data_IF_674994060343
#
_entry.id   IF_674994060343
#
_cell.length_a   1.000
_cell.length_b   1.000
_cell.length_c   1.000
_cell.angle_alpha   90.00
_cell.angle_beta   90.00
_cell.angle_gamma   90.00
#
_symmetry.space_group_name_H-M   'P 1'
#
loop_
_entity.id
_entity.type
_entity.pdbx_description
1 polymer ?
#
# COMPACT_ATOMS: atom_id res chain seq x y z
N UNK A 1 16.77 -54.12 21.89
CA UNK A 1 15.54 -52.98 21.77
C UNK A 1 15.52 -51.39 22.02
N UNK A 2 14.78 -50.46 20.99
CA UNK A 2 15.26 -48.60 21.17
C UNK A 2 14.63 -48.48 22.67
N UNK A 3 15.56 -47.94 23.47
CA UNK A 3 14.71 -47.11 24.38
C UNK A 3 14.22 -45.95 24.07
N UNK A 4 13.01 -45.56 24.90
CA UNK A 4 11.89 -44.58 24.85
C UNK A 4 12.57 -43.19 24.39
N UNK A 5 14.05 -42.88 24.77
CA UNK A 5 14.52 -41.61 24.28
C UNK A 5 14.86 -42.05 22.77
N UNK A 6 15.67 -42.90 22.01
CA UNK A 6 15.71 -43.27 20.98
C UNK A 6 14.68 -43.15 20.05
N UNK A 7 13.49 -43.75 20.43
CA UNK A 7 12.21 -44.16 19.87
C UNK A 7 11.75 -42.56 19.45
N UNK A 8 11.60 -41.42 20.76
CA UNK A 8 11.50 -39.79 20.65
C UNK A 8 12.33 -39.27 19.48
N UNK A 9 13.40 -39.35 19.88
CA UNK A 9 14.54 -38.96 18.65
C UNK A 9 14.21 -39.46 17.29
N UNK A 10 14.03 -40.56 16.75
CA UNK A 10 14.13 -40.78 15.55
C UNK A 10 12.78 -40.33 15.35
N UNK A 11 11.56 -40.36 15.81
CA UNK A 11 9.99 -39.51 15.35
C UNK A 11 10.94 -37.92 15.16
N UNK A 12 11.33 -37.29 16.24
CA UNK A 12 11.72 -36.04 15.77
C UNK A 12 12.56 -35.69 14.32
N UNK A 13 13.34 -36.62 14.13
CA UNK A 13 14.19 -36.46 13.00
C UNK A 13 13.24 -36.95 11.65
N UNK A 14 12.63 -37.66 11.67
CA UNK A 14 11.14 -38.58 10.83
C UNK A 14 10.46 -37.46 10.60
N UNK A 15 9.72 -36.30 11.34
CA UNK A 15 9.22 -35.39 11.61
C UNK A 15 9.42 -34.11 10.90
N UNK A 16 10.75 -34.08 11.01
CA UNK A 16 11.82 -32.91 10.43
C UNK A 16 11.90 -32.88 8.67
N UNK A 17 11.94 -34.17 8.43
CA UNK A 17 12.25 -35.03 7.21
C UNK A 17 11.05 -34.77 6.33
N UNK A 18 9.76 -35.43 6.93
CA UNK A 18 8.74 -35.14 6.38
C UNK A 18 8.24 -33.66 6.28
N UNK A 19 8.53 -32.43 7.19
CA UNK A 19 8.40 -31.05 6.78
C UNK A 19 9.37 -30.84 5.87
N UNK A 20 10.61 -30.72 5.57
CA UNK A 20 11.52 -30.68 4.62
C UNK A 20 11.24 -31.26 3.04
N UNK A 21 10.79 -32.30 3.25
CA UNK A 21 10.15 -32.78 2.12
C UNK A 21 8.75 -31.95 1.68
N UNK A 22 7.97 -31.56 2.42
CA UNK A 22 6.78 -30.92 2.41
C UNK A 22 5.43 -31.29 2.42
N UNK A 23 5.59 -32.42 2.86
CA UNK A 23 4.48 -33.33 3.36
C UNK A 23 4.11 -33.28 4.79
N UNK A 24 2.96 -31.74 4.47
CA UNK A 24 2.51 -31.31 6.13
C UNK A 24 1.52 -31.69 6.73
N UNK A 25 0.94 -32.75 6.10
CA UNK A 25 -0.22 -33.90 6.67
C UNK A 25 0.66 -35.01 7.51
N UNK A 26 2.23 -35.68 7.01
CA UNK A 26 2.86 -36.67 7.72
C UNK A 26 3.55 -35.68 8.74
N UNK A 27 3.85 -34.83 8.81
CA UNK A 27 4.57 -33.74 9.57
C UNK A 27 4.20 -33.58 10.79
N UNK A 28 2.58 -33.11 10.52
CA UNK A 28 1.93 -32.44 11.56
C UNK A 28 1.01 -33.77 12.58
N UNK A 29 1.18 -34.65 11.96
CA UNK A 29 0.80 -35.87 12.51
C UNK A 29 1.87 -36.56 13.19
N UNK A 30 3.01 -36.55 12.90
CA UNK A 30 4.08 -36.67 14.07
C UNK A 30 4.74 -35.84 15.24
N UNK A 31 4.34 -34.44 14.20
CA UNK A 31 4.77 -33.83 15.79
C UNK A 31 3.41 -33.25 16.74
N UNK A 32 2.51 -33.84 16.44
CA UNK A 32 1.36 -33.63 17.24
C UNK A 32 1.37 -34.73 18.44
N UNK A 33 1.59 -36.04 17.77
CA UNK A 33 2.03 -37.29 19.14
C UNK A 33 3.20 -37.09 19.98
N UNK A 34 4.26 -36.27 19.54
CA UNK A 34 5.49 -36.48 20.00
C UNK A 34 5.31 -34.92 20.95
N UNK A 35 3.86 -33.81 21.06
CA UNK A 35 3.92 -33.15 22.09
C UNK A 35 2.61 -33.51 22.62
N UNK A 36 2.24 -34.66 22.41
CA UNK A 36 0.97 -35.12 23.52
C UNK A 36 1.31 -35.15 24.75
N UNK A 37 0.41 -34.57 25.83
CA UNK A 37 0.65 -34.57 27.63
C UNK A 37 1.73 -33.67 27.37
N UNK A 38 2.32 -32.68 26.81
CA UNK A 38 3.75 -32.10 27.17
C UNK A 38 2.79 -30.48 27.46
N UNK A 39 3.06 -29.80 27.99
CA UNK A 39 2.62 -28.08 28.18
C UNK A 39 2.80 -27.29 27.18
N UNK A 40 1.73 -26.83 26.18
CA UNK A 40 2.21 -26.39 25.38
C UNK A 40 3.15 -25.25 25.47
N UNK A 41 4.52 -25.29 24.89
CA UNK A 41 5.53 -24.36 24.72
C UNK A 41 5.36 -23.13 23.32
N UNK A 42 5.67 -21.92 23.66
CA UNK A 42 5.17 -20.77 22.81
C UNK A 42 5.67 -21.39 21.17
N UNK A 43 6.76 -21.83 20.54
CA UNK A 43 7.39 -22.30 19.44
C UNK A 43 7.13 -23.59 19.01
N UNK A 44 6.60 -24.50 19.86
CA UNK A 44 5.65 -25.99 19.42
C UNK A 44 4.10 -25.69 19.30
N UNK A 45 3.38 -24.85 19.61
CA UNK A 45 1.97 -24.31 19.50
C UNK A 45 2.09 -23.62 18.34
N UNK A 46 2.79 -22.77 17.80
CA UNK A 46 3.20 -21.68 16.26
C UNK A 46 3.08 -23.13 15.38
N UNK A 47 4.43 -24.05 15.40
CA UNK A 47 4.89 -24.83 14.44
C UNK A 47 3.49 -26.09 14.27
N UNK A 48 2.92 -26.31 15.47
CA UNK A 48 1.38 -27.14 14.86
C UNK A 48 0.60 -26.41 14.51
N UNK A 49 0.36 -25.16 14.68
CA UNK A 49 -0.94 -24.45 14.09
C UNK A 49 -0.45 -24.36 12.74
N UNK A 50 0.82 -23.93 12.15
CA UNK A 50 1.17 -23.55 10.50
C UNK A 50 1.35 -25.10 9.90
N UNK A 51 1.81 -26.33 10.32
CA UNK A 51 1.38 -27.31 9.97
C UNK A 51 0.05 -27.68 9.95
N UNK A 52 -0.72 -27.81 10.91
CA UNK A 52 -2.25 -28.28 10.95
C UNK A 52 -2.92 -27.12 9.47
N UNK A 53 -2.49 -26.00 9.22
CA UNK A 53 -2.99 -25.06 8.48
C UNK A 53 -2.54 -25.98 6.77
N UNK A 54 -1.61 -25.66 6.85
CA UNK A 54 -0.77 -26.40 5.24
C UNK A 54 -1.40 -27.56 5.06
N UNK A 55 -1.69 -28.62 6.14
CA UNK A 55 -2.16 -29.83 6.28
C UNK A 55 -3.77 -29.62 6.26
N UNK A 56 -4.35 -28.92 5.88
CA UNK A 56 -5.83 -28.64 5.81
C UNK A 56 -7.06 -29.22 6.89
N UNK A 57 -6.05 -29.08 8.34
CA UNK A 57 -6.62 -29.30 9.22
C UNK A 57 -7.15 -28.12 9.97
N UNK A 58 -7.66 -27.73 11.22
CA UNK A 58 -8.58 -27.07 12.24
C UNK A 58 -6.68 -26.47 12.83
N UNK A 59 -6.54 -25.25 12.77
CA UNK A 59 -5.34 -24.59 13.35
C UNK A 59 -5.24 -23.81 14.69
N UNK A 60 -6.79 -23.52 15.05
CA UNK A 60 -7.40 -22.25 16.05
C UNK A 60 -7.07 -22.63 17.13
N UNK A 61 -7.32 -23.73 17.94
CA UNK A 61 -6.61 -23.96 18.93
C UNK A 61 -5.02 -23.48 19.19
N UNK A 62 -4.54 -24.14 18.50
CA UNK A 62 -2.66 -24.00 18.44
C UNK A 62 -2.42 -22.86 18.82
N UNK A 63 -3.12 -21.80 17.30
CA UNK A 63 -3.52 -20.36 17.46
C UNK A 63 -3.34 -19.58 19.21
N UNK A 64 -4.00 -20.43 19.25
CA UNK A 64 -4.56 -19.67 20.83
C UNK A 64 -4.00 -19.69 21.78
N UNK A 65 -3.90 -21.25 22.15
CA UNK A 65 -2.87 -21.66 22.77
C UNK A 65 -1.40 -20.63 22.68
N UNK A 66 -0.66 -20.46 21.38
CA UNK A 66 0.71 -19.81 21.08
C UNK A 66 -0.12 -18.35 21.39
N UNK A 67 -0.90 -17.44 21.09
CA UNK A 67 -1.03 -16.04 21.75
C UNK A 67 -1.25 -16.04 23.10
N UNK A 68 -1.65 -17.09 23.55
CA UNK A 68 -1.42 -17.38 25.41
C UNK A 68 -0.34 -17.35 25.82
N UNK A 69 0.41 -17.77 25.77
CA UNK A 69 1.92 -18.52 25.88
C UNK A 69 3.07 -17.46 25.47
N UNK A 70 3.04 -17.26 24.40
CA UNK A 70 4.07 -16.32 23.28
C UNK A 70 5.04 -15.43 24.82
N UNK A 71 5.82 -14.91 24.33
CA UNK A 71 6.22 -14.01 25.84
C UNK A 71 5.98 -12.76 24.40
N UNK A 72 5.95 -12.70 22.62
CA UNK A 72 6.50 -11.58 21.51
C UNK A 72 5.10 -11.51 21.03
N UNK A 73 4.78 -9.71 21.68
CA UNK A 73 3.65 -9.41 21.40
C UNK A 73 3.70 -9.37 20.14
N UNK A 74 4.50 -9.22 19.00
CA UNK A 74 4.73 -8.78 17.61
C UNK A 74 4.19 -10.65 17.13
N UNK A 75 4.78 -11.19 17.42
CA UNK A 75 4.53 -12.42 17.08
C UNK A 75 3.06 -12.94 17.19
N UNK A 76 2.68 -12.79 18.88
CA UNK A 76 0.99 -12.93 18.88
C UNK A 76 0.17 -12.17 18.07
N UNK A 77 0.48 -10.63 17.33
CA UNK A 77 -0.03 -10.33 16.77
C UNK A 77 0.05 -10.20 15.12
N UNK A 78 0.83 -10.89 14.83
CA UNK A 78 1.02 -12.00 13.47
C UNK A 78 -0.35 -12.88 13.37
N UNK A 79 -0.12 -13.63 14.40
CA UNK A 79 -1.07 -15.03 14.66
C UNK A 79 -2.73 -14.40 14.79
N UNK A 80 -2.85 -13.43 15.65
CA UNK A 80 -4.09 -12.44 15.56
C UNK A 80 -4.30 -11.97 14.25
N UNK A 81 -4.14 -11.14 13.72
CA UNK A 81 -4.10 -11.25 12.56
C UNK A 81 -4.47 -12.45 11.63
N UNK A 82 -4.00 -13.17 11.23
CA UNK A 82 -4.17 -14.29 10.35
C UNK A 82 -5.39 -14.84 10.56
N UNK A 83 -5.45 -15.17 12.39
CA UNK A 83 -7.36 -15.60 12.47
C UNK A 83 -8.17 -14.97 12.10
N UNK A 84 -7.87 -12.98 12.19
CA UNK A 84 -9.06 -12.27 11.91
C UNK A 84 -9.24 -12.12 10.53
N UNK A 85 -8.08 -12.62 9.60
CA UNK A 85 -8.23 -12.99 8.14
C UNK A 85 -9.28 -13.91 7.62
N UNK A 86 -9.07 -15.02 8.34
CA UNK A 86 -9.47 -16.63 8.34
C UNK A 86 -11.10 -16.81 8.43
N UNK A 87 -11.24 -15.33 9.51
CA UNK A 87 -12.38 -15.48 10.58
C UNK A 87 -13.59 -14.96 9.13
N UNK A 88 -14.93 -15.73 9.88
CA UNK A 88 -16.05 -15.45 9.09
C UNK A 88 -16.95 -14.02 9.43
N UNK A 89 -16.28 -13.33 10.40
CA UNK A 89 -16.66 -11.80 10.30
C UNK A 89 -14.95 -11.02 10.94
N UNK A 90 -14.19 -10.83 10.15
CA UNK A 90 -13.04 -9.99 10.17
C UNK A 90 -13.00 -9.23 10.75
N UNK A 91 -14.21 -7.96 10.22
CA UNK A 91 -14.47 -6.34 10.66
C UNK A 91 -14.65 -6.43 12.52
N UNK A 92 -15.55 -7.44 12.73
CA UNK A 92 -16.25 -7.58 14.20
C UNK A 92 -14.85 -7.78 14.50
N UNK A 93 -13.90 -8.81 14.42
CA UNK A 93 -13.01 -9.63 15.27
C UNK A 93 -11.68 -8.53 15.25
N UNK A 94 -11.68 -8.00 14.35
CA UNK A 94 -10.08 -6.50 13.88
C UNK A 94 -10.78 -5.93 15.20
N UNK A 95 -11.96 -5.23 15.59
CA UNK A 95 -12.44 -4.35 16.27
C UNK A 95 -12.46 -4.44 17.57
N UNK A 96 -12.48 -6.41 18.21
CA UNK A 96 -12.18 -6.15 19.34
C UNK A 96 -10.54 -6.79 19.43
N UNK A 97 -9.92 -7.36 18.52
CA UNK A 97 -8.47 -7.24 18.88
C UNK A 97 -7.70 -5.78 18.10
N UNK A 98 -8.33 -4.97 18.48
CA UNK A 98 -7.68 -3.45 17.89
C UNK A 98 -6.95 -3.16 18.88
N UNK A 99 -6.74 -3.16 20.07
CA UNK A 99 -6.44 -3.19 21.20
C UNK A 99 -4.46 -3.57 20.98
N UNK A 100 -4.77 -5.05 21.67
CA UNK A 100 -3.55 -5.63 21.10
C UNK A 100 -2.98 -5.34 20.10
N UNK A 101 -3.04 -5.04 18.66
CA UNK A 101 -2.83 -5.00 17.21
C UNK A 101 -1.94 -3.49 17.38
N UNK A 102 -2.90 -2.62 18.07
CA UNK A 102 -2.14 -1.32 18.52
C UNK A 102 -0.63 -0.57 18.17
N UNK A 103 0.16 -2.09 19.27
CA UNK A 103 1.62 -2.15 19.62
C UNK A 103 1.74 -2.60 18.45
N UNK A 104 1.67 -2.88 17.03
CA UNK A 104 1.95 -3.49 16.12
C UNK A 104 1.24 -2.43 15.29
N UNK A 105 1.46 -1.72 14.67
CA UNK A 105 0.76 -0.42 13.59
C UNK A 105 1.15 -0.44 12.61
N UNK A 106 1.93 -1.09 12.11
CA UNK A 106 2.13 -1.42 10.50
C UNK A 106 1.25 -2.70 10.03
N UNK A 107 1.93 -3.88 11.07
CA UNK A 107 0.52 -5.02 10.72
C UNK A 107 -0.74 -4.17 10.63
N UNK A 108 -1.54 -3.55 11.52
CA UNK A 108 -2.61 -2.96 12.24
C UNK A 108 -3.29 -2.25 10.64
N UNK A 109 -2.12 -1.85 9.89
CA UNK A 109 -2.32 -1.18 8.93
C UNK A 109 -2.60 -2.06 7.67
N UNK A 110 -1.60 -2.43 7.60
CA UNK A 110 -2.08 -4.25 6.71
C UNK A 110 -3.36 -5.17 6.81
N UNK A 111 -3.13 -5.68 7.79
CA UNK A 111 -4.38 -6.18 7.81
C UNK A 111 -5.83 -5.66 7.53
N UNK A 112 -5.91 -4.28 8.33
CA UNK A 112 -7.20 -3.29 7.61
C UNK A 112 -7.01 -2.96 6.65
N UNK A 113 -6.06 -3.06 5.48
CA UNK A 113 -6.10 -2.76 4.28
C UNK A 113 -6.49 -3.99 3.42
N UNK A 114 -5.70 -5.37 4.09
CA UNK A 114 -6.53 -6.97 3.54
C UNK A 114 -8.17 -7.02 3.73
N UNK A 115 -8.42 -6.99 4.72
CA UNK A 115 -10.01 -6.83 5.40
C UNK A 115 -10.62 -5.57 4.41
N UNK A 116 -10.08 -4.15 4.33
CA UNK A 116 -11.30 -3.96 3.39
C UNK A 116 -11.04 -3.84 2.03
N UNK A 117 -9.97 -4.64 1.42
CA UNK A 117 -9.85 -4.45 0.34
C UNK A 117 -11.00 -5.91 -0.34
N UNK A 118 -11.25 -6.43 0.81
CA UNK A 118 -12.22 -7.79 0.29
C UNK A 118 -13.44 -7.47 0.82
N UNK A 119 -13.88 -6.68 2.05
CA UNK A 119 -14.88 -6.53 2.80
C UNK A 119 -15.11 -4.99 3.07
N UNK A 120 -15.80 -4.41 1.93
CA UNK A 120 -15.67 -2.73 2.00
C UNK A 120 -16.51 -2.71 3.42
N UNK A 121 -16.15 -1.55 4.12
CA UNK A 121 -17.07 -1.54 4.68
C UNK A 121 -16.15 -0.13 5.58
N UNK A 122 -17.02 0.99 5.03
CA UNK A 122 -16.20 2.93 5.10
C UNK A 122 -16.88 2.79 7.10
N UNK A 123 -17.65 2.66 7.32
CA UNK A 123 -18.23 3.07 8.60
C UNK A 123 -16.80 2.45 9.60
N UNK A 124 -16.42 0.96 9.39
CA UNK A 124 -15.88 0.25 10.57
C UNK A 124 -14.38 0.45 10.35
N UNK A 125 -13.83 0.81 8.86
CA UNK A 125 -12.63 1.51 8.92
C UNK A 125 -12.09 3.17 9.58
N UNK A 126 -13.61 4.07 9.39
CA UNK A 126 -13.58 5.07 10.36
C UNK A 126 -13.36 4.71 11.50
N UNK A 127 -14.00 3.89 12.00
CA UNK A 127 -13.39 3.14 13.19
C UNK A 127 -12.25 2.96 13.81
N UNK A 128 -11.74 2.17 13.08
CA UNK A 128 -10.29 1.96 13.20
C UNK A 128 -9.41 2.98 13.23
N UNK A 129 -8.90 3.78 11.81
CA UNK A 129 -8.62 4.91 11.98
C UNK A 129 -8.73 5.92 12.92
N UNK A 130 -9.91 6.10 13.62
CA UNK A 130 -9.81 7.01 15.02
C UNK A 130 -9.19 6.01 16.25
N UNK A 131 -9.44 5.14 16.12
CA UNK A 131 -9.49 4.44 17.38
C UNK A 131 -7.24 4.05 17.04
N UNK A 132 -6.89 4.26 15.91
CA UNK A 132 -5.74 4.09 15.78
C UNK A 132 -4.78 4.72 15.11
N UNK A 133 -3.49 4.54 15.09
CA UNK A 133 -2.99 5.83 14.13
C UNK A 133 -1.86 5.43 13.14
N UNK A 134 -3.12 3.99 12.18
CA UNK A 134 -2.15 3.41 11.11
C UNK A 134 -2.42 4.54 9.89
N UNK A 135 -2.90 5.56 9.82
CA UNK A 135 -2.58 6.61 9.22
C UNK A 135 -1.05 7.13 8.60
N UNK A 136 -0.38 6.48 9.72
CA UNK A 136 1.51 6.93 9.47
C UNK A 136 1.78 6.58 8.64
N UNK A 137 1.65 5.11 8.61
CA UNK A 137 1.59 3.27 7.78
C UNK A 137 1.64 3.29 6.09
N UNK A 138 2.10 3.06 5.22
CA UNK A 138 2.27 3.16 3.93
C UNK A 138 0.60 2.30 3.60
N UNK A 139 0.19 1.55 3.94
CA UNK A 139 -1.22 0.82 4.06
C UNK A 139 -2.13 1.80 4.68
N UNK A 140 -1.78 2.23 5.47
CA UNK A 140 -3.24 3.23 6.21
C UNK A 140 -3.28 4.76 5.62
N UNK A 141 -1.72 4.69 4.83
CA UNK A 141 -2.20 6.03 3.99
C UNK A 141 -3.08 5.95 2.96
N UNK A 142 -2.87 4.59 2.35
CA UNK A 142 -3.56 3.75 1.09
C UNK A 142 -4.86 4.04 1.75
N UNK A 143 -5.21 3.73 2.67
CA UNK A 143 -6.75 3.53 3.10
C UNK A 143 -7.36 4.98 3.09
N UNK A 144 -6.51 5.85 3.65
CA UNK A 144 -6.64 7.70 3.91
C UNK A 144 -7.44 8.34 2.59
N UNK A 145 -6.59 8.01 1.81
CA UNK A 145 -6.20 8.78 0.61
C UNK A 145 -7.61 7.95 -0.77
N UNK A 146 -8.36 6.92 0.27
CA UNK A 146 -9.89 6.85 -0.96
C UNK A 146 -10.63 7.65 -0.53
N UNK A 147 -10.85 8.89 0.57
CA UNK A 147 -11.31 9.90 0.41
C UNK A 147 -10.85 10.92 0.18
N UNK A 148 -9.59 11.16 -0.32
CA UNK A 148 -8.88 12.28 -0.59
C UNK A 148 -8.90 12.40 -2.04
N UNK A 149 -8.46 11.62 -2.73
CA UNK A 149 -8.32 10.87 -4.26
C UNK A 149 -9.53 11.43 -5.05
N UNK A 150 -10.61 10.96 -4.76
CA UNK A 150 -11.79 11.68 -5.15
C UNK A 150 -12.30 13.13 -5.22
N UNK A 151 -12.04 13.71 -4.18
CA UNK A 151 -11.85 15.26 -3.81
C UNK A 151 -10.99 16.22 -4.75
N UNK A 152 -9.89 15.42 -5.18
CA UNK A 152 -8.77 16.35 -5.65
C UNK A 152 -9.17 15.88 -7.12
N UNK A 153 -9.81 14.68 -7.67
CA UNK A 153 -10.37 14.28 -8.94
C UNK A 153 -11.09 15.47 -9.19
N UNK A 154 -12.65 15.56 -8.36
CA UNK A 154 -13.16 16.67 -8.71
C UNK A 154 -12.78 17.90 -8.67
N UNK A 155 -12.01 18.25 -8.31
CA UNK A 155 -11.19 19.63 -7.94
C UNK A 155 -10.74 20.01 -9.58
N UNK A 156 -9.85 18.73 -9.49
CA UNK A 156 -8.95 19.02 -11.07
C UNK A 156 -9.90 19.05 -12.01
N UNK A 157 -10.76 18.60 -12.33
CA UNK A 157 -11.54 18.58 -13.45
C UNK A 157 -12.39 19.66 -13.58
N UNK A 158 -13.00 20.01 -12.14
CA UNK A 158 -13.46 21.52 -12.56
C UNK A 158 -12.25 23.18 -12.48
N UNK A 159 -11.02 22.44 -12.24
CA UNK A 159 -10.03 23.69 -12.59
C UNK A 159 -10.09 23.17 -14.71
N UNK A 160 -9.57 22.16 -14.96
CA UNK A 160 -9.53 21.65 -16.28
C UNK A 160 -10.99 22.21 -17.47
N UNK A 161 -12.02 22.08 -17.05
CA UNK A 161 -13.10 22.67 -17.30
C UNK A 161 -13.32 23.91 -17.35
N UNK A 162 -12.96 24.69 -16.46
CA UNK A 162 -12.99 26.27 -16.51
C UNK A 162 -11.86 26.83 -17.39
N UNK A 163 -12.82 27.98 -18.46
CA UNK A 163 -12.05 29.04 -19.59
C UNK A 163 -12.64 30.04 -19.19
N UNK A 164 -11.11 31.05 -19.09
CA UNK A 164 -11.77 32.51 -19.50
C UNK A 164 -11.95 33.16 -20.52
N UNK A 165 -13.47 33.72 -20.49
CA UNK A 165 -13.83 34.59 -21.10
C UNK A 165 -13.55 36.30 -22.09
N UNK A 166 -13.23 36.01 -22.95
CA UNK A 166 -12.47 37.74 -23.20
C UNK A 166 -14.13 38.52 -23.88
N UNK A 167 -15.14 37.92 -23.94
CA UNK A 167 -15.91 38.49 -24.52
C UNK A 167 -16.78 40.15 -24.04
N UNK A 168 -16.91 40.25 -23.07
CA UNK A 168 -16.54 41.74 -21.86
C UNK A 168 -15.93 41.64 -21.06
N UNK A 169 -15.35 42.78 -20.32
CA UNK A 169 -14.79 42.79 -19.35
C UNK A 169 -15.03 42.56 -18.31
N UNK A 170 -16.64 42.76 -17.98
CA UNK A 170 -17.21 42.23 -17.03
C UNK A 170 -16.63 40.40 -16.90
N UNK A 171 -17.51 39.98 -17.88
CA UNK A 171 -17.24 38.45 -18.42
C UNK A 171 -16.11 38.18 -18.01
N UNK A 172 -15.20 38.59 -18.49
CA UNK A 172 -13.17 37.98 -17.99
C UNK A 172 -12.93 38.46 -16.79
N UNK A 173 -13.28 39.25 -15.98
CA UNK A 173 -12.87 40.05 -14.54
C UNK A 173 -13.79 38.42 -13.69
N UNK A 174 -15.18 38.27 -14.45
CA UNK A 174 -15.64 37.11 -13.28
C UNK A 174 -14.98 35.88 -13.93
N UNK A 175 -14.34 35.31 -14.80
CA UNK A 175 -14.02 34.26 -15.15
C UNK A 175 -12.94 34.09 -14.82
N UNK A 176 -11.93 35.22 -15.11
CA UNK A 176 -10.33 35.38 -14.17
C UNK A 176 -10.82 35.24 -12.90
N UNK A 177 -11.48 35.41 -11.78
CA UNK A 177 -11.98 35.73 -10.38
C UNK A 177 -12.35 34.10 -10.49
N UNK A 178 -13.15 33.43 -10.99
CA UNK A 178 -13.27 32.39 -11.14
C UNK A 178 -12.51 31.06 -10.48
N UNK A 179 -11.62 30.96 -11.66
CA UNK A 179 -10.52 30.39 -12.00
C UNK A 179 -9.35 30.35 -10.64
N UNK A 180 -9.20 31.51 -9.83
CA UNK A 180 -8.45 31.73 -8.82
C UNK A 180 -8.76 31.57 -7.77
N UNK A 181 -10.39 31.59 -7.17
CA UNK A 181 -11.33 30.71 -6.37
C UNK A 181 -10.81 29.37 -6.79
N UNK A 182 -11.13 28.61 -7.60
CA UNK A 182 -10.97 27.34 -7.81
C UNK A 182 -8.95 26.70 -7.77
N UNK A 183 -8.25 27.48 -8.07
CA UNK A 183 -6.61 27.51 -7.90
C UNK A 183 -6.63 27.91 -6.33
N UNK A 184 -7.02 28.23 -5.64
CA UNK A 184 -7.17 28.49 -4.11
C UNK A 184 -7.91 27.27 -3.27
N UNK A 185 -8.78 26.53 -3.94
CA UNK A 185 -9.24 25.43 -3.14
C UNK A 185 -8.22 24.40 -3.45
N UNK A 186 -7.75 24.44 -4.53
CA UNK A 186 -6.71 23.10 -4.73
C UNK A 186 -5.39 23.58 -3.90
N UNK A 187 -4.88 24.58 -3.77
CA UNK A 187 -4.44 24.55 -2.53
C UNK A 187 -4.47 24.55 -1.40
N UNK A 188 -5.60 25.02 -0.85
CA UNK A 188 -6.47 24.14 0.40
C UNK A 188 -6.42 22.59 0.38
N UNK A 189 -6.36 22.10 -0.79
CA UNK A 189 -6.37 20.89 -0.80
C UNK A 189 -4.55 20.27 -0.46
N UNK A 190 -3.66 20.70 -1.36
CA UNK A 190 -2.57 21.03 -1.15
C UNK A 190 -1.75 20.71 0.62
N UNK A 191 -2.26 21.81 0.71
CA UNK A 191 -2.04 22.58 2.25
C UNK A 191 -2.55 21.02 3.13
N UNK A 192 -3.83 20.45 3.10
CA UNK A 192 -4.14 19.03 4.19
C UNK A 192 -2.76 18.28 3.68
N UNK A 193 -2.66 18.48 2.46
CA UNK A 193 -1.59 17.03 1.73
C UNK A 193 -0.24 17.27 2.58
N UNK A 194 0.57 18.62 2.04
CA UNK A 194 1.24 18.62 3.32
C UNK A 194 1.38 18.39 4.84
N UNK A 195 0.25 18.69 5.28
CA UNK A 195 -0.36 18.59 7.28
C UNK A 195 -0.44 17.24 6.91
N UNK A 196 -0.98 16.03 6.19
CA UNK A 196 -0.93 14.66 6.61
C UNK A 196 0.38 13.97 6.12
N UNK A 197 1.16 14.85 5.71
CA UNK A 197 2.87 14.36 5.22
C UNK A 197 2.90 13.11 4.42
N UNK A 198 1.66 13.02 3.50
CA UNK A 198 1.58 11.88 2.64
C UNK A 198 2.23 12.40 1.48
N UNK A 199 2.77 11.60 0.59
CA UNK A 199 4.14 12.02 -0.54
C UNK A 199 3.21 12.04 -1.88
N UNK A 200 2.35 10.94 -1.89
CA UNK A 200 1.21 11.04 -3.19
C UNK A 200 0.26 11.96 -3.01
N UNK A 201 -0.16 12.35 -2.38
CA UNK A 201 -0.77 13.49 -2.24
C UNK A 201 -0.33 14.83 -2.27
N UNK A 202 0.75 15.08 -2.03
CA UNK A 202 1.58 16.43 -1.96
C UNK A 202 1.99 16.38 -4.00
N UNK A 203 2.74 15.20 -3.92
CA UNK A 203 3.72 15.06 -5.33
C UNK A 203 2.20 15.67 -6.60
N UNK A 204 0.84 14.73 -6.25
CA UNK A 204 -0.20 15.40 -6.90
C UNK A 204 -1.12 16.46 -7.21
N UNK A 205 -0.86 16.75 -6.29
CA UNK A 205 -1.51 18.29 -5.85
C UNK A 205 -1.00 19.63 -6.55
N UNK A 206 0.65 19.13 -6.05
CA UNK A 206 1.82 20.57 -6.24
C UNK A 206 2.07 20.36 -8.17
N UNK A 207 2.16 18.93 -8.32
CA UNK A 207 1.29 19.03 -9.73
C UNK A 207 0.48 19.48 -11.18
N UNK A 208 0.03 19.09 -10.07
CA UNK A 208 -1.79 20.16 -10.82
C UNK A 208 -1.71 21.36 -10.55
N UNK A 209 -1.09 21.81 -9.50
CA UNK A 209 -1.20 23.51 -8.95
C UNK A 209 0.11 24.40 -9.82
N UNK A 210 1.14 23.20 -10.26
CA UNK A 210 2.20 23.82 -11.39
C UNK A 210 1.49 24.02 -13.02
N UNK A 211 0.77 22.96 -13.41
CA UNK A 211 -0.32 23.08 -14.62
C UNK A 211 -0.92 24.25 -14.25
N UNK A 212 -1.61 24.32 -13.43
CA UNK A 212 -2.50 25.39 -13.62
C UNK A 212 -2.45 26.36 -13.66
N UNK A 213 -1.60 26.98 -12.50
CA UNK A 213 -0.63 28.32 -12.87
C UNK A 213 0.27 28.76 -14.35
N UNK A 214 0.78 27.41 -14.63
CA UNK A 214 1.67 27.65 -15.76
C UNK A 214 0.26 28.20 -17.19
N UNK A 215 -0.81 27.25 -17.05
CA UNK A 215 -2.30 27.70 -17.85
C UNK A 215 -2.70 29.02 -17.72
N UNK A 216 -2.96 29.62 -16.66
CA UNK A 216 -3.77 30.94 -15.93
C UNK A 216 -2.28 31.91 -16.46
N UNK A 217 -1.20 32.11 -16.03
CA UNK A 217 -0.41 32.76 -16.96
C UNK A 217 -0.29 33.08 -18.55
N UNK A 218 -0.25 31.68 -19.43
CA UNK A 218 -0.42 31.74 -20.59
C UNK A 218 -1.69 32.16 -21.14
N UNK A 219 -2.91 31.42 -20.59
CA UNK A 219 -4.60 32.47 -20.69
C UNK A 219 -4.20 34.03 -20.94
N UNK A 220 -3.29 34.54 -19.88
CA UNK A 220 -3.86 35.72 -19.41
C UNK A 220 -2.91 36.44 -20.52
N UNK A 221 -1.15 35.73 -20.65
CA UNK A 221 -0.27 36.71 -22.13
C UNK A 221 -1.07 36.88 -23.07
N UNK A 222 -1.94 35.79 -23.52
CA UNK A 222 -2.70 35.35 -25.25
C UNK A 222 -3.72 35.99 -24.66
N UNK A 223 -4.05 37.24 -23.77
CA UNK A 223 -5.81 38.17 -23.91
C UNK A 223 -4.76 38.98 -24.62
N UNK A 224 -6.36 39.85 -25.94
CA UNK A 224 -5.89 40.82 -26.40
C UNK A 224 -5.18 42.08 -25.68
N UNK A 225 -4.75 42.99 -26.26
CA UNK A 225 -4.33 44.54 -26.13
C UNK A 225 -5.70 45.16 -26.34
N UNK A 226 -6.28 46.07 -25.61
CA UNK A 226 -7.19 46.96 -25.65
C UNK A 226 -6.82 47.64 -27.12
N UNK A 227 -7.67 47.71 -27.96
CA UNK A 227 -7.85 48.08 -29.60
C UNK A 227 -7.90 49.46 -29.32
N UNK A 228 -7.92 50.22 -28.53
CA UNK A 228 -8.02 52.12 -28.22
C UNK A 228 -6.53 52.58 -27.74
N UNK A 229 -5.74 51.70 -27.66
CA UNK A 229 -4.15 51.84 -26.90
C UNK A 229 -3.52 52.27 -28.30
N UNK A 230 -2.57 54.08 -28.20
CA UNK A 230 -1.64 53.77 -29.83
C UNK A 230 -0.55 53.08 -28.92
N UNK A 231 0.59 52.97 -30.27
CA UNK A 231 1.69 52.29 -29.56
C UNK A 231 2.75 52.05 -28.59
N UNK A 232 2.86 53.75 -28.53
CA UNK A 232 3.38 54.01 -26.70
C UNK A 232 2.48 53.41 -25.34
N UNK A 233 1.59 53.57 -25.61
CA UNK A 233 0.09 53.02 -24.55
C UNK A 233 0.58 51.53 -24.69
N UNK A 234 0.44 50.85 -25.92
CA UNK A 234 1.09 49.50 -26.07
C UNK A 234 1.72 48.95 -25.08
N UNK A 235 2.94 49.35 -25.51
CA UNK A 235 3.85 49.10 -24.83
C UNK A 235 4.14 49.30 -23.40
N UNK A 236 3.58 50.50 -23.15
CA UNK A 236 3.47 50.90 -21.62
C UNK A 236 2.27 50.00 -20.65
N UNK A 237 1.46 49.32 -21.65
CA UNK A 237 0.34 48.60 -21.19
C UNK A 237 1.11 46.69 -20.65
N UNK A 238 2.02 46.69 -22.10
CA UNK A 238 2.74 45.10 -22.02
C UNK A 238 3.42 45.33 -21.04
N UNK A 239 4.15 46.20 -20.48
CA UNK A 239 5.11 46.19 -19.28
C UNK A 239 4.70 46.36 -18.05
N UNK A 240 3.02 47.26 -17.65
CA UNK A 240 2.34 47.13 -16.38
C UNK A 240 1.92 45.65 -16.33
N UNK A 241 1.43 45.18 -17.12
CA UNK A 241 0.59 43.55 -17.37
C UNK A 241 1.23 42.88 -16.94
N UNK A 242 3.07 42.76 -18.02
CA UNK A 242 3.95 41.37 -17.63
C UNK A 242 4.34 41.76 -15.88
N UNK A 243 4.55 42.70 -15.59
CA UNK A 243 4.87 43.55 -14.23
C UNK A 243 3.58 42.68 -13.23
N UNK A 244 2.20 42.55 -13.11
CA UNK A 244 1.32 42.24 -13.23
C UNK A 244 1.13 40.60 -12.56
N UNK A 245 1.92 40.86 -13.47
CA UNK A 245 1.87 38.68 -13.99
C UNK A 245 3.07 37.84 -13.53
N UNK A 246 3.95 38.80 -12.39
CA UNK A 246 5.39 38.34 -11.99
C UNK A 246 5.18 37.62 -10.94
N UNK A 247 4.32 37.79 -10.18
CA UNK A 247 3.95 36.86 -9.28
C UNK A 247 3.45 35.54 -9.32
N UNK A 248 2.42 35.28 -10.33
CA UNK A 248 1.76 34.12 -11.07
C UNK A 248 3.50 33.36 -11.48
N UNK A 249 4.13 33.84 -12.11
CA UNK A 249 5.38 33.48 -12.76
C UNK A 249 5.96 32.84 -12.06
N UNK A 250 6.33 33.90 -10.52
CA UNK A 250 6.90 32.99 -9.44
C UNK A 250 6.66 31.91 -9.08
N UNK A 251 5.39 31.73 -8.22
CA UNK A 251 4.48 30.77 -7.96
C UNK A 251 4.23 29.62 -9.10
N UNK A 252 4.64 29.55 -10.20
CA UNK A 252 4.58 28.39 -11.28
C UNK A 252 6.12 28.23 -11.24
N UNK A 253 7.02 28.78 -11.22
CA UNK A 253 8.36 28.33 -10.82
C UNK A 253 8.88 27.75 -9.54
N UNK A 254 7.66 28.09 -8.59
CA UNK A 254 8.18 27.61 -7.16
C UNK A 254 7.52 26.18 -7.17
N UNK A 255 5.86 26.17 -7.47
CA UNK A 255 5.58 24.83 -7.52
C UNK A 255 6.25 23.91 -8.61
N UNK A 256 6.65 23.87 -9.85
CA UNK A 256 7.60 23.41 -10.66
C UNK A 256 8.71 22.56 -9.97
N UNK A 257 9.60 23.52 -9.17
CA UNK A 257 11.07 23.15 -8.38
C UNK A 257 10.21 22.29 -7.69
N UNK A 258 8.84 22.04 -7.04
CA UNK A 258 8.93 21.76 -6.13
C UNK A 258 8.17 20.09 -6.32
N UNK A 259 7.46 20.09 -7.38
CA UNK A 259 7.07 18.85 -8.14
C UNK A 259 8.17 17.94 -8.82
N UNK A 260 9.60 18.82 -9.24
CA UNK A 260 10.63 18.23 -9.67
C UNK A 260 11.32 17.11 -8.51
N UNK A 261 11.22 17.91 -7.58
CA UNK A 261 11.41 17.57 -6.16
C UNK A 261 11.09 16.20 -5.85
N UNK A 262 9.62 15.85 -5.76
CA UNK A 262 8.91 15.18 -5.51
C UNK A 262 9.01 14.09 -6.03
N UNK A 263 8.66 14.21 -7.99
CA UNK A 263 8.45 13.23 -8.79
C UNK A 263 10.18 12.78 -9.03
N UNK A 264 11.24 13.34 -8.36
CA UNK A 264 12.47 12.65 -8.43
C UNK A 264 12.88 11.97 -7.22
N UNK A 265 11.95 11.72 -6.23
CA UNK A 265 12.11 10.49 -5.27
C UNK A 265 11.56 9.51 -5.85
N UNK A 266 12.58 8.75 -6.40
CA UNK A 266 12.62 7.19 -7.01
C UNK A 266 12.18 6.20 -5.75
N UNK A 267 12.68 6.36 -4.83
CA UNK A 267 12.44 5.51 -3.48
C UNK A 267 11.20 5.35 -3.56
N UNK A 268 10.28 6.73 -3.15
CA UNK A 268 8.70 7.07 -3.15
C UNK A 268 8.24 6.13 -3.54
N UNK A 269 8.46 6.28 -4.89
CA UNK A 269 7.49 5.64 -6.10
C UNK A 269 8.09 4.23 -6.27
N UNK A 270 8.99 3.93 -5.78
CA UNK A 270 9.43 2.31 -5.46
C UNK A 270 8.73 1.26 -4.77
N UNK A 271 8.93 2.34 -3.32
CA UNK A 271 7.81 1.96 -2.51
C UNK A 271 6.29 1.41 -2.53
N UNK A 272 5.65 2.74 -3.23
CA UNK A 272 4.19 2.45 -3.72
C UNK A 272 4.04 1.49 -4.67
N UNK A 273 4.85 1.16 -5.88
CA UNK A 273 4.84 0.22 -6.37
C UNK A 273 5.31 -0.81 -6.24
N UNK A 274 6.00 -1.07 -5.27
CA UNK A 274 6.30 -2.20 -4.51
C UNK A 274 5.14 -2.96 -3.89
N UNK A 275 4.79 -2.25 -2.83
CA UNK A 275 3.55 -2.10 -2.09
C UNK A 275 2.04 -2.85 -3.03
N UNK A 276 2.25 -2.30 -4.62
CA UNK A 276 0.93 -2.82 -5.36
C UNK A 276 1.65 -4.55 -6.00
N UNK A 277 2.70 -4.26 -5.90
CA UNK A 277 3.14 -5.54 -6.79
C UNK A 277 3.24 -7.13 -5.92
N UNK A 278 3.52 -6.27 -4.62
CA UNK A 278 3.97 -7.60 -3.44
C UNK A 278 2.58 -7.91 -2.79
N UNK A 279 1.29 -7.37 -3.23
CA UNK A 279 0.15 -7.45 -2.64
C UNK A 279 -0.94 -8.47 -3.23
N UNK A 280 -1.51 -9.12 -2.31
CA UNK A 280 -3.11 -9.89 -2.85
C UNK A 280 -3.98 -9.22 -3.98
N UNK A 281 -4.19 -10.01 -4.54
CA UNK A 281 -5.43 -9.51 -5.50
C UNK A 281 -6.05 -8.34 -5.34
N UNK A 282 -7.01 -8.43 -4.41
CA UNK A 282 -7.96 -7.47 -3.63
C UNK A 282 -7.01 -6.08 -3.22
N UNK A 283 -6.29 -6.55 -3.10
CA UNK A 283 -5.47 -5.10 -2.28
C UNK A 283 -4.90 -4.45 -3.69
N UNK A 284 -4.18 -5.45 -4.67
CA UNK A 284 -3.70 -4.75 -5.77
C UNK A 284 -5.12 -3.99 -5.99
N UNK A 285 -6.01 -4.43 -6.22
CA UNK A 285 -7.60 -3.68 -7.31
C UNK A 285 -7.64 -2.76 -6.33
N UNK A 286 -7.52 -2.65 -5.24
CA UNK A 286 -8.15 -1.39 -4.09
C UNK A 286 -6.42 -0.24 -4.84
N UNK A 287 -5.24 -0.73 -4.61
CA UNK A 287 -4.26 -0.03 -4.94
C UNK A 287 -4.35 0.36 -6.35
N UNK A 288 -4.50 0.07 -7.06
CA UNK A 288 -4.05 -0.14 -8.46
C UNK A 288 -4.78 1.60 -8.59
N UNK A 289 -5.88 2.02 -8.09
CA UNK A 289 -6.72 3.69 -8.20
C UNK A 289 -6.18 4.21 -7.86
N UNK A 290 -5.27 4.07 -6.48
CA UNK A 290 -3.92 5.44 -6.56
C UNK A 290 -2.91 5.64 -7.83
N UNK A 291 -2.39 4.72 -7.95
CA UNK A 291 -0.95 4.42 -9.12
C UNK A 291 -1.95 5.06 -10.28
N UNK A 292 -3.25 4.51 -10.80
CA UNK A 292 -4.04 5.00 -11.83
C UNK A 292 -3.68 6.84 -12.15
N UNK A 293 -4.20 7.26 -10.26
CA UNK A 293 -4.32 8.28 -10.06
C UNK A 293 -3.19 9.34 -10.54
N UNK A 294 -1.82 8.61 -9.56
CA UNK A 294 -0.77 9.22 -9.62
C UNK A 294 -0.25 9.07 -11.58
N UNK A 295 -0.26 8.38 -12.15
CA UNK A 295 0.41 8.16 -13.53
C UNK A 295 -0.26 8.81 -14.28
N UNK A 296 -1.79 9.74 -14.16
CA UNK A 296 -2.33 10.37 -14.98
C UNK A 296 -1.66 11.87 -14.36
N UNK A 297 -1.76 12.10 -13.31
CA UNK A 297 -0.96 13.63 -13.11
C UNK A 297 0.54 13.60 -13.48
N UNK A 298 1.52 12.38 -13.33
CA UNK A 298 3.10 12.65 -12.91
C UNK A 298 3.47 12.99 -14.40
N UNK A 299 4.98 13.52 -14.50
CA UNK A 299 5.30 13.55 -15.68
C UNK A 299 5.81 12.13 -16.27
N UNK A 300 5.79 12.65 -18.21
CA UNK A 300 5.78 11.27 -18.60
C UNK A 300 6.45 10.55 -18.42
N UNK A 301 7.46 10.69 -18.06
CA UNK A 301 8.57 9.26 -17.89
C UNK A 301 7.77 9.06 -16.66
N UNK A 302 7.46 9.16 -15.51
CA UNK A 302 7.55 8.97 -14.53
C UNK A 302 6.12 8.16 -14.40
N UNK A 303 4.75 8.83 -14.73
CA UNK A 303 3.76 8.38 -15.73
C UNK A 303 3.25 7.13 -16.69
N UNK A 304 4.93 7.06 -17.43
CA UNK A 304 5.10 5.78 -18.07
C UNK A 304 5.29 4.27 -17.22
N UNK A 305 6.37 4.91 -16.15
CA UNK A 305 6.86 3.82 -15.29
C UNK A 305 5.81 3.34 -14.74
N UNK A 306 5.06 3.78 -14.09
CA UNK A 306 3.85 3.74 -13.18
C UNK A 306 2.62 2.77 -13.65
N UNK A 307 2.61 3.30 -14.48
CA UNK A 307 1.67 2.29 -16.18
C UNK A 307 2.25 1.15 -16.14
N UNK A 308 3.69 0.85 -16.30
CA UNK A 308 4.15 -0.02 -16.77
C UNK A 308 4.25 -1.13 -15.47
N UNK A 309 4.29 -0.78 -14.15
CA UNK A 309 3.88 -1.44 -13.08
C UNK A 309 2.42 -1.92 -12.71
N UNK A 310 1.51 -1.29 -13.55
CA UNK A 310 -0.27 -1.56 -13.54
C UNK A 310 -0.27 -2.88 -14.42
N UNK A 311 0.55 -3.01 -15.43
CA UNK A 311 0.42 -3.93 -16.91
C UNK A 311 0.67 -5.20 -16.50
N UNK A 312 2.31 -5.04 -16.08
CA UNK A 312 2.81 -6.21 -15.54
C UNK A 312 2.69 -7.15 -14.36
N UNK A 313 1.62 -6.72 -13.36
CA UNK A 313 1.23 -7.27 -12.24
C UNK A 313 -0.42 -7.79 -11.90
N UNK A 314 -1.35 -7.54 -13.00
CA UNK A 314 -2.86 -8.03 -12.68
C UNK A 314 -2.98 -9.58 -12.58
N UNK A 315 -1.85 -10.31 -13.46
CA UNK A 315 -1.73 -11.94 -13.17
C UNK A 315 -1.42 -12.04 -11.96
N UNK A 316 -2.21 -13.48 -12.06
CA UNK A 316 -1.73 -14.32 -10.94
C UNK A 316 -1.18 -15.45 -11.15
N UNK A 317 0.23 -15.71 -10.70
CA UNK A 317 0.94 -16.40 -10.44
C UNK A 317 0.47 -17.77 -11.45
N UNK A 318 1.36 -17.85 -12.41
CA UNK A 318 0.67 -19.16 -12.74
C UNK A 318 0.67 -20.76 -11.82
N UNK A 319 -0.48 -21.30 -11.94
CA UNK A 319 -0.52 -22.47 -11.22
C UNK A 319 1.07 -23.55 -11.66
N UNK A 320 1.69 -23.32 -13.01
CA UNK A 320 2.59 -23.79 -13.29
C UNK A 320 3.82 -23.36 -12.65
N UNK A 321 4.14 -21.60 -12.72
CA UNK A 321 5.41 -21.50 -11.92
C UNK A 321 5.55 -21.51 -10.46
N UNK A 322 4.32 -21.60 -9.80
CA UNK A 322 3.91 -21.71 -8.43
C UNK A 322 4.54 -23.20 -7.92
N UNK A 323 3.72 -24.15 -8.73
CA UNK A 323 4.25 -25.53 -8.67
C UNK A 323 5.63 -26.49 -9.05
N UNK A 324 5.84 -25.35 -9.87
CA UNK A 324 7.63 -25.35 -10.59
C UNK A 324 8.72 -25.06 -8.91
N UNK A 325 8.20 -23.77 -8.43
CA UNK A 325 8.70 -23.14 -7.61
C UNK A 325 8.98 -24.30 -6.19
N UNK A 326 7.34 -24.74 -5.97
CA UNK A 326 7.37 -25.97 -5.12
C UNK A 326 8.39 -27.34 -4.96
N UNK A 327 8.56 -27.90 -6.50
CA UNK A 327 9.55 -28.73 -6.95
C UNK A 327 10.77 -28.32 -6.52
N UNK A 328 11.58 -27.27 -6.98
CA UNK A 328 12.81 -26.46 -6.77
C UNK A 328 12.97 -26.29 -5.07
N UNK A 329 11.96 -26.08 -4.43
CA UNK A 329 12.21 -25.90 -2.91
C UNK A 329 12.53 -27.58 -2.41
N UNK A 330 11.45 -28.34 -2.76
CA UNK A 330 11.53 -29.74 -2.45
C UNK A 330 13.00 -30.35 -2.83
N UNK A 331 13.34 -30.15 -3.90
CA UNK A 331 14.89 -30.83 -4.74
C UNK A 331 16.22 -29.98 -3.45
N UNK A 332 15.91 -28.28 -3.25
CA UNK A 332 16.67 -28.21 -2.10
C UNK A 332 16.70 -27.31 -1.22
N UNK A 333 16.02 -27.62 -0.18
CA UNK A 333 14.73 -27.43 1.30
C UNK A 333 15.58 -26.34 1.89
N UNK A 334 17.48 -26.01 1.68
CA UNK A 334 17.95 -24.87 2.53
C UNK A 334 18.36 -23.75 1.72
N UNK A 335 17.52 -23.53 0.23
CA UNK A 335 18.11 -22.57 -0.08
C UNK A 335 17.36 -21.40 0.01
N UNK A 336 17.99 -20.26 0.36
CA UNK A 336 17.06 -19.16 0.83
C UNK A 336 16.34 -18.08 -0.48
N UNK A 337 17.39 -18.54 -1.13
CA UNK A 337 16.59 -18.03 -2.61
C UNK A 337 15.38 -18.28 -3.57
N UNK A 338 15.25 -19.78 -3.01
CA UNK A 338 14.11 -20.61 -3.21
C UNK A 338 12.82 -19.70 -2.54
N UNK A 339 13.37 -20.27 -1.16
CA UNK A 339 12.35 -20.07 -0.85
C UNK A 339 11.85 -18.38 -0.25
N UNK A 340 12.58 -17.62 -0.88
CA UNK A 340 12.32 -16.01 -1.16
C UNK A 340 11.16 -16.18 -2.30
N UNK A 341 11.71 -16.74 -3.84
CA UNK A 341 11.23 -16.77 -5.04
C UNK A 341 9.78 -17.35 -4.62
N UNK A 342 9.32 -18.61 -3.79
CA UNK A 342 8.38 -19.38 -3.72
C UNK A 342 7.43 -18.23 -2.90
N UNK A 343 7.98 -17.87 -1.30
CA UNK A 343 7.24 -16.87 -0.62
C UNK A 343 6.41 -15.70 -1.55
N UNK A 344 7.36 -15.11 -2.54
CA UNK A 344 6.90 -13.67 -3.28
C UNK A 344 5.49 -14.41 -4.03
N UNK A 345 5.76 -15.67 -4.66
CA UNK A 345 4.48 -16.29 -5.59
C UNK A 345 3.36 -16.34 -4.20
N UNK A 346 3.52 -17.13 -3.83
CA UNK A 346 2.38 -17.13 -2.74
C UNK A 346 1.88 -16.16 -1.77
N UNK A 347 2.21 -14.99 -1.26
CA UNK A 347 1.82 -13.96 -1.01
C UNK A 347 0.80 -13.48 -2.47
N UNK A 348 1.13 -13.34 -3.69
CA UNK A 348 0.83 -13.17 -4.82
C UNK A 348 -1.06 -13.42 -4.85
N UNK A 349 -0.77 -15.01 -4.27
CA UNK A 349 -1.93 -16.12 -4.40
C UNK A 349 -2.27 -15.69 -3.19
N UNK A 350 -2.34 -14.39 -2.10
CA UNK A 350 -2.90 -14.51 -0.61
C UNK A 350 -3.17 -16.10 -0.19
N UNK A 351 -1.78 -17.12 -0.13
CA UNK A 351 -1.67 -17.87 0.73
C UNK A 351 -0.50 -17.81 1.98
N UNK A 352 -1.35 -16.59 3.14
CA UNK A 352 -0.71 -16.83 4.06
C UNK A 352 -0.08 -17.58 4.97
N UNK A 353 -0.52 -18.59 5.25
CA UNK A 353 -0.15 -19.84 5.82
C UNK A 353 1.65 -20.25 5.40
N UNK A 354 1.18 -20.42 3.98
CA UNK A 354 2.31 -20.85 3.48
C UNK A 354 3.45 -19.70 3.73
N UNK A 355 3.02 -18.46 3.27
CA UNK A 355 4.14 -17.46 3.27
C UNK A 355 4.91 -17.10 4.73
N UNK A 356 3.75 -17.34 5.85
CA UNK A 356 4.32 -17.42 7.54
C UNK A 356 5.20 -18.35 7.50
N UNK A 357 5.30 -19.64 7.32
CA UNK A 357 5.72 -21.14 7.20
C UNK A 357 6.86 -20.31 6.41
N UNK A 358 6.87 -20.16 5.23
CA UNK A 358 8.24 -20.13 4.67
C UNK A 358 9.02 -18.72 5.07
N UNK A 359 8.42 -17.56 5.72
CA UNK A 359 9.32 -16.51 6.59
C UNK A 359 10.03 -17.28 7.93
N UNK A 360 9.15 -18.41 8.64
CA UNK A 360 9.79 -18.63 9.74
C UNK A 360 11.05 -19.71 9.80
N UNK A 361 10.96 -20.47 8.82
CA UNK A 361 11.83 -21.37 7.51
C UNK A 361 13.07 -20.39 7.50
N UNK A 362 12.71 -19.38 6.88
CA UNK A 362 13.95 -18.43 6.43
C UNK A 362 14.77 -17.95 7.51
N UNK A 363 14.33 -17.38 7.91
CA UNK A 363 14.89 -17.04 9.74
C UNK A 363 15.86 -17.89 10.01
N UNK A 364 15.28 -19.09 10.76
CA UNK A 364 16.21 -20.61 10.83
C UNK A 364 17.11 -20.63 10.30
N UNK A 365 16.88 -20.80 8.73
CA UNK A 365 18.46 -20.33 8.16
C UNK A 365 19.31 -19.95 8.39
N UNK A 366 18.89 -18.57 8.37
CA UNK A 366 19.68 -17.20 8.46
C UNK A 366 20.91 -17.10 9.62
N UNK A 367 19.78 -17.74 10.98
CA UNK A 367 20.43 -17.64 11.88
C UNK A 367 20.05 -16.25 13.14
N UNK A 368 18.62 -15.81 12.82
CA UNK A 368 18.43 -14.67 13.18
C UNK A 368 16.97 -14.80 13.93
N UNK A 369 17.30 -15.43 15.25
CA UNK A 369 16.01 -16.22 16.56
C UNK A 369 15.81 -14.45 17.03
#
# INVERSE_FOLDING_TARGET
SLTNSEKLKIKEKLAWSEEMALNFKSAYALYSELLEGRQPRDKNALKLALLADLAGRNSTRHYQDFIKYTRSRKEANLVRAQLIEKSRSPWNDLLKEIRPLSSTPDLLASLTLSIYSKYKNDRQLKRVLQASRIENYQEGKSLVRKSDIPQIERAARNLRNHRITARSQYLLNKSIGRRMTLIQSMEKLADQAIRSRDWLLQATTIEILKNEYARLTNDLIALPVPKNLNAAQRKQYDRSFTAQLAPLKSKTSAFAKKADEFWSNKSAIKKMTSLYEESSIPVRRFLARELRFASNIAPSSVGRSIRSSLESSIDQPSRSAVNQAWQNLKDDPFSVSKIEKLRKLESQRGSDSVVAYLDSRKKVLEGTN
#
